data_IF_694704086545
#
_entry.id   IF_694704086545
#
_cell.length_a   1.000
_cell.length_b   1.000
_cell.length_c   1.000
_cell.angle_alpha   90.00
_cell.angle_beta   90.00
_cell.angle_gamma   90.00
#
_symmetry.space_group_name_H-M   'P 1'
#
loop_
_entity.id
_entity.type
_entity.pdbx_description
1 polymer ?
#
# COMPACT_ATOMS: atom_id res chain seq x y z
N UNK A 1 26.87 0.03 -32.41
CA UNK A 1 26.11 -0.92 -31.54
C UNK A 1 26.29 -2.28 -30.63
N UNK A 2 27.50 -1.89 -29.77
CA UNK A 2 27.83 -3.08 -29.35
C UNK A 2 26.95 -3.77 -28.69
N UNK A 3 26.82 -4.84 -28.64
CA UNK A 3 26.01 -6.11 -27.40
C UNK A 3 26.36 -5.88 -26.18
N UNK A 4 27.63 -5.20 -25.72
CA UNK A 4 27.59 -4.52 -24.28
C UNK A 4 26.39 -3.26 -24.26
N UNK A 5 25.96 -2.20 -25.11
CA UNK A 5 25.02 -1.21 -24.80
C UNK A 5 23.91 -1.52 -24.43
N UNK A 6 23.53 -2.79 -25.11
CA UNK A 6 22.08 -3.45 -25.28
C UNK A 6 21.63 -4.09 -23.99
N UNK A 7 22.81 -4.99 -23.62
CA UNK A 7 22.33 -5.73 -22.48
C UNK A 7 22.69 -4.22 -21.26
N UNK A 8 23.68 -3.78 -21.45
CA UNK A 8 23.65 -2.41 -20.37
C UNK A 8 21.84 -1.78 -20.21
N UNK A 9 21.93 -1.44 -20.81
CA UNK A 9 20.25 -0.81 -21.22
C UNK A 9 18.99 -1.70 -20.97
N UNK A 10 19.35 -3.03 -21.11
CA UNK A 10 18.20 -3.84 -20.69
C UNK A 10 18.24 -3.96 -19.06
N UNK A 11 19.40 -4.07 -18.75
CA UNK A 11 19.66 -4.29 -17.04
C UNK A 11 19.00 -3.18 -16.28
N UNK A 12 19.14 -1.83 -16.43
CA UNK A 12 19.11 -0.96 -16.22
C UNK A 12 17.56 -0.77 -16.55
N UNK A 13 16.79 -0.73 -17.85
CA UNK A 13 15.65 -0.58 -17.75
C UNK A 13 14.97 -1.64 -17.05
N UNK A 14 15.21 -2.77 -16.76
CA UNK A 14 14.74 -3.90 -16.00
C UNK A 14 14.82 -3.60 -14.50
N UNK A 15 15.50 -3.23 -14.31
CA UNK A 15 15.98 -2.20 -12.29
C UNK A 15 15.10 -1.54 -12.32
N UNK A 16 14.88 -0.30 -13.57
CA UNK A 16 14.25 0.53 -13.12
C UNK A 16 12.77 0.35 -13.28
N UNK A 17 12.60 -0.35 -13.87
CA UNK A 17 11.20 -0.81 -13.20
C UNK A 17 10.57 -1.92 -12.39
N UNK A 18 11.94 -2.72 -11.65
CA UNK A 18 11.56 -3.31 -10.53
C UNK A 18 11.23 -2.21 -9.61
N UNK A 19 12.48 -0.92 -9.33
CA UNK A 19 12.43 -0.24 -8.55
C UNK A 19 10.69 0.64 -8.51
N UNK A 20 10.35 1.27 -9.71
CA UNK A 20 9.08 1.43 -9.65
C UNK A 20 8.12 0.88 -9.42
N UNK A 21 7.94 -0.66 -9.90
CA UNK A 21 7.03 -1.45 -8.66
C UNK A 21 6.98 -1.13 -7.72
N UNK A 22 8.68 -1.86 -6.79
CA UNK A 22 8.78 -1.63 -5.30
C UNK A 22 8.01 -0.24 -4.65
N UNK A 23 8.26 0.81 -5.43
CA UNK A 23 8.31 2.38 -4.92
C UNK A 23 6.77 1.87 -4.62
N UNK A 24 5.69 1.99 -5.69
CA UNK A 24 4.55 1.55 -5.85
C UNK A 24 3.92 0.98 -5.33
N UNK A 25 4.50 -0.02 -4.93
CA UNK A 25 3.43 -1.42 -3.61
C UNK A 25 3.61 -0.56 -2.22
N UNK A 26 5.12 -0.51 -2.06
CA UNK A 26 5.50 0.24 -0.41
C UNK A 26 4.66 1.27 -0.48
N UNK A 27 4.36 2.38 -1.44
CA UNK A 27 3.40 3.43 -1.23
C UNK A 27 1.71 3.24 -1.33
N UNK A 28 1.42 2.40 -2.12
CA UNK A 28 0.47 2.14 -2.37
C UNK A 28 -0.39 1.01 -1.16
N UNK A 29 0.35 0.20 -0.57
CA UNK A 29 -0.22 -0.39 1.27
C UNK A 29 -0.64 0.73 2.20
N UNK A 30 0.14 1.76 2.61
CA UNK A 30 -0.82 2.98 3.40
C UNK A 30 -1.26 3.90 2.97
N UNK A 31 -1.12 3.89 1.75
CA UNK A 31 -2.54 4.64 0.88
C UNK A 31 -4.12 3.63 1.02
N UNK A 32 -3.95 2.72 0.63
CA UNK A 32 -5.39 1.84 1.25
C UNK A 32 -5.62 1.53 2.28
N UNK A 33 -4.39 1.40 3.30
CA UNK A 33 -4.82 1.19 4.71
C UNK A 33 -5.43 2.18 5.48
N UNK A 34 -4.96 3.69 4.60
CA UNK A 34 -5.89 5.00 5.72
C UNK A 34 -7.21 5.28 5.28
N UNK A 35 -7.46 4.42 3.55
CA UNK A 35 -8.66 4.68 3.01
C UNK A 35 -9.82 3.50 3.47
N UNK A 36 -9.03 2.94 4.31
CA UNK A 36 -9.92 1.89 5.56
C UNK A 36 -10.44 2.47 7.05
N UNK A 37 -9.76 3.33 6.99
CA UNK A 37 -9.89 4.04 8.72
C UNK A 37 -8.97 3.02 9.24
N UNK A 38 -7.79 2.63 9.07
CA UNK A 38 -6.84 1.94 9.70
C UNK A 38 -5.60 2.61 10.03
N UNK A 39 -4.45 2.78 10.93
CA UNK A 39 -3.10 3.34 11.11
C UNK A 39 -2.32 2.96 9.91
N UNK A 40 -2.09 3.74 9.14
CA UNK A 40 -1.20 3.15 7.56
C UNK A 40 -0.24 3.24 8.24
N UNK A 41 0.45 3.87 9.10
CA UNK A 41 2.00 3.47 9.28
C UNK A 41 2.35 2.29 9.95
N UNK A 42 1.11 1.70 10.43
CA UNK A 42 1.20 -0.23 10.92
C UNK A 42 1.37 -1.08 10.19
N UNK A 43 0.97 -0.59 8.85
CA UNK A 43 0.47 -1.48 7.56
C UNK A 43 1.51 -1.08 6.68
N UNK A 44 2.46 0.14 6.45
CA UNK A 44 3.85 0.06 5.92
C UNK A 44 4.74 -0.36 6.84
N UNK A 45 5.15 -0.49 8.24
CA UNK A 45 5.97 -1.44 9.07
C UNK A 45 5.58 -2.80 8.37
N UNK A 46 4.62 -3.28 8.17
CA UNK A 46 4.16 -4.86 7.67
C UNK A 46 4.88 -5.19 6.21
N UNK A 47 4.14 -4.30 5.12
CA UNK A 47 4.56 -3.96 3.77
C UNK A 47 6.45 -4.27 4.02
N UNK A 48 7.32 -3.69 4.76
CA UNK A 48 8.47 -3.55 4.70
C UNK A 48 8.86 -4.58 5.42
N UNK A 49 8.56 -5.48 6.13
CA UNK A 49 8.81 -6.72 7.04
C UNK A 49 8.49 -7.77 6.25
N UNK A 50 7.11 -7.85 5.43
CA UNK A 50 6.51 -9.30 4.94
C UNK A 50 6.70 -9.52 3.82
N UNK A 51 6.66 -8.33 2.28
CA UNK A 51 6.97 -8.45 1.61
C UNK A 51 5.61 -7.24 1.04
N UNK A 52 5.50 -6.30 0.14
CA UNK A 52 4.68 -5.14 -0.46
C UNK A 52 3.15 -5.86 -0.76
N UNK A 53 3.15 -7.29 -1.56
CA UNK A 53 2.54 -7.79 -1.98
C UNK A 53 1.71 -8.11 -0.79
N UNK A 54 2.35 -9.21 -0.34
CA UNK A 54 1.64 -10.01 1.30
C UNK A 54 0.85 -8.64 1.89
N UNK A 55 1.19 -7.61 2.43
CA UNK A 55 0.48 -6.72 3.02
C UNK A 55 -0.69 -6.19 2.05
N UNK A 56 -0.78 -5.91 1.12
CA UNK A 56 -1.59 -5.80 -0.11
C UNK A 56 -2.70 -7.21 -0.09
N UNK A 57 -2.00 -8.16 -0.16
CA UNK A 57 -3.25 -9.28 0.36
C UNK A 57 -3.82 -9.29 1.79
N UNK A 58 -3.18 -9.03 2.36
CA UNK A 58 -3.81 -8.61 3.83
C UNK A 58 -4.98 -7.88 4.22
N UNK A 59 -4.56 -6.41 3.41
CA UNK A 59 -5.45 -5.82 3.50
C UNK A 59 -6.70 -5.72 2.82
N UNK A 60 -6.50 -6.54 1.62
CA UNK A 60 -7.83 -6.95 0.69
C UNK A 60 -8.38 -7.93 1.62
N UNK A 61 -7.91 -9.12 2.73
CA UNK A 61 -8.88 -10.22 2.99
C UNK A 61 -9.09 -9.34 4.44
N UNK A 62 -8.83 -8.22 4.76
CA UNK A 62 -9.97 -7.88 6.27
C UNK A 62 -10.77 -7.06 5.33
N UNK A 63 -11.91 -6.91 6.25
CA UNK A 63 -13.07 -6.23 6.36
C UNK A 63 -12.83 -4.54 6.55
N UNK A 64 -13.71 -3.89 6.10
CA UNK A 64 -13.57 -2.37 6.08
C UNK A 64 -13.62 -2.23 7.44
N UNK A 65 -12.64 -1.30 8.12
CA UNK A 65 -12.87 -0.83 9.83
C UNK A 65 -13.82 -0.10 9.91
N UNK A 66 -14.53 -0.70 11.46
CA UNK A 66 -15.66 0.95 11.08
C UNK A 66 -14.89 2.13 11.64
N UNK A 67 -15.42 2.94 10.53
CA UNK A 67 -14.65 4.01 10.90
C UNK A 67 -16.33 4.65 12.21
N UNK A 68 -15.82 5.29 12.96
CA UNK A 68 -16.72 5.98 14.10
C UNK A 68 -17.67 6.84 13.48
N UNK A 69 -18.72 6.29 13.08
CA UNK A 69 -19.54 7.04 12.96
C UNK A 69 -19.46 8.30 13.69
N UNK A 70 -18.99 9.52 13.25
CA UNK A 70 -19.77 10.82 13.41
C UNK A 70 -20.73 10.84 14.26
N UNK A 71 -20.31 11.04 15.88
CA UNK A 71 -21.02 11.09 17.26
C UNK A 71 -21.85 12.00 16.78
N UNK A 72 -23.72 11.85 16.42
CA UNK A 72 -24.47 12.74 15.39
C UNK A 72 -25.05 13.14 17.15
N UNK A 73 -24.84 14.42 17.26
CA UNK A 73 -25.51 14.87 18.22
C UNK A 73 -26.75 15.11 18.98
N UNK A 74 -27.46 14.96 17.40
CA UNK A 74 -28.87 14.51 17.57
C UNK A 74 -29.60 13.33 17.58
N UNK A 75 -28.47 12.40 17.97
CA UNK A 75 -29.01 10.95 18.38
C UNK A 75 -28.89 10.68 19.81
N UNK A 76 -28.40 11.26 20.54
CA UNK A 76 -28.42 11.49 22.12
C UNK A 76 -29.74 11.43 22.63
N UNK A 77 -30.87 12.03 21.60
CA UNK A 77 -32.08 12.38 22.46
C UNK A 77 -33.03 11.59 21.89
N UNK A 78 -32.93 10.02 21.43
CA UNK A 78 -33.92 8.94 21.12
C UNK A 78 -34.33 8.50 22.52
N UNK A 79 -35.59 8.53 23.11
CA UNK A 79 -36.34 7.80 24.38
C UNK A 79 -36.05 6.31 24.31
#
# INVERSE_FOLDING_TARGET
MDYFDTRLVVLVTSLVALLLYFLASVTLVPYVARGKGRTGIGWMLTSLLFSPLLALVALAALPVGDNPEPINPFDADRP
#
